data_IF_176336825796
#
_entry.id   IF_176336825796
#
_cell.length_a   1.000
_cell.length_b   1.000
_cell.length_c   1.000
_cell.angle_alpha   90.00
_cell.angle_beta   90.00
_cell.angle_gamma   90.00
#
_symmetry.space_group_name_H-M   'P 1'
#
loop_
_entity.id
_entity.type
_entity.pdbx_description
1 polymer ?
#
# COMPACT_ATOMS: atom_id res chain seq x y z
N UNK A 1 22.83 11.64 -5.72
CA UNK A 1 23.65 10.22 -6.16
C UNK A 1 24.75 10.46 -6.57
N UNK A 2 25.54 9.51 -7.05
CA UNK A 2 26.45 9.17 -7.98
C UNK A 2 25.99 7.97 -8.94
N UNK A 3 26.63 8.02 -10.06
CA UNK A 3 25.74 7.69 -11.32
C UNK A 3 26.10 5.48 -10.82
N UNK A 4 27.32 5.41 -10.13
CA UNK A 4 27.32 3.64 -9.71
C UNK A 4 25.92 3.32 -8.96
N UNK A 5 25.60 4.40 -7.90
CA UNK A 5 24.80 4.01 -7.45
C UNK A 5 23.41 3.69 -7.76
N UNK A 6 23.21 4.76 -8.96
CA UNK A 6 22.05 5.11 -9.68
C UNK A 6 21.73 3.71 -10.40
N UNK A 7 23.07 3.10 -11.16
CA UNK A 7 22.97 2.08 -11.43
C UNK A 7 22.80 0.76 -11.06
N UNK A 8 23.10 0.25 -9.83
CA UNK A 8 23.46 -0.71 -8.77
C UNK A 8 21.69 -0.58 -8.51
N UNK A 9 21.02 0.38 -8.73
CA UNK A 9 19.40 0.68 -8.27
C UNK A 9 18.51 -0.01 -9.84
N UNK A 10 18.71 0.87 -10.78
CA UNK A 10 17.83 0.62 -11.62
C UNK A 10 18.32 -0.93 -12.55
N UNK A 11 19.21 -0.90 -12.45
CA UNK A 11 20.34 -2.82 -13.16
C UNK A 11 19.47 -3.68 -13.60
N UNK A 12 18.74 -4.03 -12.46
CA UNK A 12 17.65 -4.95 -12.13
C UNK A 12 16.14 -4.86 -12.52
N UNK A 13 16.01 -3.20 -12.68
CA UNK A 13 14.17 -2.99 -13.36
C UNK A 13 13.99 -2.94 -14.02
N UNK A 14 13.13 -3.67 -14.65
CA UNK A 14 12.33 -3.76 -15.96
C UNK A 14 11.91 -2.26 -16.66
N UNK A 15 11.29 -1.38 -15.72
CA UNK A 15 11.11 0.07 -16.13
C UNK A 15 11.77 1.02 -16.26
N UNK A 16 12.98 0.78 -15.36
CA UNK A 16 14.20 1.86 -15.26
C UNK A 16 14.76 1.74 -15.98
N UNK A 17 15.43 0.58 -16.72
CA UNK A 17 16.47 0.40 -17.36
C UNK A 17 15.88 -0.75 -19.00
N UNK A 18 15.95 0.05 -20.02
CA UNK A 18 15.89 -0.49 -21.13
C UNK A 18 16.84 -2.40 -21.13
N UNK A 19 17.88 -2.23 -21.03
CA UNK A 19 18.48 -3.33 -20.91
C UNK A 19 17.52 -4.85 -19.95
N UNK A 20 17.04 -4.20 -19.09
CA UNK A 20 16.59 -4.71 -17.91
C UNK A 20 15.10 -5.37 -18.36
N UNK A 21 14.16 -5.05 -19.32
CA UNK A 21 12.82 -4.86 -19.32
C UNK A 21 12.23 -6.55 -20.19
N UNK A 22 13.52 -7.13 -20.67
CA UNK A 22 13.36 -9.03 -21.31
C UNK A 22 14.21 -10.07 -20.54
N UNK A 23 14.93 -9.45 -19.51
CA UNK A 23 15.59 -10.01 -18.64
C UNK A 23 15.23 -10.41 -17.13
N UNK A 24 14.37 -9.31 -16.59
CA UNK A 24 13.94 -9.46 -14.96
C UNK A 24 12.28 -9.33 -15.05
N UNK A 25 11.66 -10.00 -14.04
CA UNK A 25 10.05 -9.77 -14.25
C UNK A 25 9.79 -9.02 -12.72
N UNK A 26 8.72 -8.57 -12.74
CA UNK A 26 7.87 -7.75 -12.18
C UNK A 26 6.58 -8.33 -11.27
N UNK A 27 6.20 -7.97 -10.47
CA UNK A 27 4.87 -8.38 -9.94
C UNK A 27 3.90 -6.96 -9.40
N UNK A 28 2.62 -6.71 -9.81
CA UNK A 28 1.59 -5.69 -9.08
C UNK A 28 1.12 -6.38 -8.83
N UNK A 29 1.00 -5.91 -7.17
CA UNK A 29 -0.58 -6.13 -6.41
C UNK A 29 -1.31 -5.11 -6.03
N UNK A 30 -2.84 -5.52 -6.52
CA UNK A 30 -4.05 -4.88 -6.01
C UNK A 30 -4.30 -5.11 -4.75
N UNK A 31 -3.73 -3.86 -4.07
CA UNK A 31 -3.91 -3.94 -2.70
C UNK A 31 -4.38 -2.25 -2.02
N UNK A 32 -4.43 -1.48 -3.55
CA UNK A 32 -4.86 0.09 -2.95
C UNK A 32 -6.60 0.35 -3.69
N UNK A 33 -6.96 -0.02 -3.41
CA UNK A 33 -8.60 0.26 -3.90
C UNK A 33 -8.79 1.85 -3.82
N UNK A 34 -8.46 2.32 -3.09
CA UNK A 34 -9.24 3.64 -3.16
C UNK A 34 -8.53 4.62 -3.66
N UNK A 35 -8.79 6.05 -4.32
CA UNK A 35 -8.41 7.25 -4.91
C UNK A 35 -8.45 8.63 -4.19
N UNK A 36 -7.51 9.43 -3.92
CA UNK A 36 -7.82 10.32 -3.08
C UNK A 36 -8.02 11.47 -4.34
N UNK A 37 -8.18 11.85 -5.62
CA UNK A 37 -8.37 12.30 -6.69
C UNK A 37 -9.56 11.45 -7.68
N UNK A 38 -9.61 12.79 -8.79
CA UNK A 38 -10.18 12.29 -9.83
C UNK A 38 -10.02 12.87 -11.36
N UNK A 39 -9.26 11.97 -11.77
CA UNK A 39 -8.98 12.76 -13.77
C UNK A 39 -9.80 12.22 -14.44
N UNK A 40 -10.11 13.22 -15.43
CA UNK A 40 -10.93 13.39 -16.52
C UNK A 40 -11.18 12.10 -17.28
N UNK A 41 -9.89 11.27 -17.87
CA UNK A 41 -9.60 10.17 -17.70
C UNK A 41 -9.45 8.75 -17.81
N UNK A 42 -9.92 9.02 -16.10
CA UNK A 42 -10.10 8.09 -15.31
C UNK A 42 -11.36 7.31 -15.29
N UNK A 43 -11.65 5.87 -14.81
CA UNK A 43 -12.79 5.29 -14.63
C UNK A 43 -12.91 4.56 -13.51
N UNK A 44 -13.27 4.88 -11.83
CA UNK A 44 -13.14 4.13 -10.79
C UNK A 44 -14.06 2.86 -10.95
N UNK A 45 -14.25 2.47 -11.65
CA UNK A 45 -14.98 1.02 -11.83
C UNK A 45 -13.74 0.02 -12.47
N UNK A 46 -12.65 0.74 -12.92
CA UNK A 46 -11.25 -0.03 -13.47
C UNK A 46 -10.03 0.48 -13.15
N UNK A 47 -9.20 -0.17 -12.64
CA UNK A 47 -7.73 0.14 -12.45
C UNK A 47 -7.42 1.30 -13.11
N UNK A 48 -6.38 1.98 -12.05
CA UNK A 48 -5.71 3.52 -12.31
C UNK A 48 -5.04 3.09 -13.59
N UNK A 49 -5.53 4.25 -14.47
CA UNK A 49 -5.88 4.44 -15.71
C UNK A 49 -3.78 5.63 -15.88
N UNK A 50 -3.49 5.55 -14.97
CA UNK A 50 -1.74 6.72 -14.63
C UNK A 50 -1.03 5.05 -15.12
N UNK A 51 -1.45 4.05 -14.63
CA UNK A 51 -0.25 2.56 -14.71
C UNK A 51 -0.81 1.70 -15.38
N UNK A 52 -2.23 1.60 -15.38
CA UNK A 52 -2.99 0.35 -16.54
C UNK A 52 -3.64 1.02 -17.00
N UNK A 53 -3.65 0.16 -18.19
CA UNK A 53 -4.78 0.41 -19.49
C UNK A 53 -6.15 0.61 -18.93
N UNK A 54 -7.18 1.76 -19.54
CA UNK A 54 -8.23 1.30 -18.99
C UNK A 54 -8.84 0.25 -19.36
N UNK A 55 -10.36 0.01 -18.63
CA UNK A 55 -10.84 -1.65 -18.77
C UNK A 55 -10.59 -2.18 -18.10
N UNK A 56 -9.25 -2.22 -17.78
CA UNK A 56 -9.09 -3.66 -16.33
C UNK A 56 -9.43 -3.30 -14.96
N UNK A 57 -9.89 -4.36 -14.95
CA UNK A 57 -10.31 -4.82 -13.22
C UNK A 57 -9.78 -6.14 -12.24
N UNK A 58 -8.57 -5.47 -11.62
CA UNK A 58 -8.00 -6.16 -10.53
C UNK A 58 -8.66 -6.92 -9.22
N UNK A 59 -8.72 -8.27 -8.79
CA UNK A 59 -9.15 -8.50 -7.68
C UNK A 59 -8.69 -7.70 -6.55
N UNK A 60 -9.07 -7.63 -5.95
CA UNK A 60 -8.46 -6.17 -4.81
C UNK A 60 -8.09 -7.33 -3.92
N UNK A 61 -7.04 -7.23 -3.66
CA UNK A 61 -5.71 -8.38 -2.23
C UNK A 61 -5.55 -7.55 -1.13
N UNK A 62 -5.79 -8.42 -0.21
CA UNK A 62 -5.34 -7.95 1.17
C UNK A 62 -4.21 -8.03 1.00
N UNK A 63 -2.93 -7.53 1.72
CA UNK A 63 -1.58 -7.79 2.20
C UNK A 63 -1.25 -8.86 2.44
N UNK A 64 -1.98 -9.90 2.97
CA UNK A 64 -1.16 -11.44 3.11
C UNK A 64 -1.39 -12.49 1.84
N UNK A 65 -3.03 -12.01 1.28
CA UNK A 65 -2.75 -12.47 0.22
C UNK A 65 -1.94 -11.77 -1.14
N UNK A 66 -1.48 -10.45 -0.81
CA UNK A 66 -0.25 -10.00 -1.73
C UNK A 66 1.19 -11.08 -1.65
N UNK A 67 1.36 -10.79 -0.32
CA UNK A 67 2.55 -11.55 0.19
C UNK A 67 2.70 -13.13 -0.68
N UNK A 68 1.12 -13.91 -0.51
CA UNK A 68 0.44 -15.24 -1.21
C UNK A 68 0.99 -15.11 -2.66
N UNK A 69 0.64 -14.75 -3.33
CA UNK A 69 1.00 -14.71 -4.24
C UNK A 69 2.48 -14.01 -4.90
N UNK A 70 3.23 -12.85 -4.17
CA UNK A 70 4.26 -13.14 -4.71
C UNK A 70 5.44 -13.69 -4.04
N UNK A 71 5.20 -14.87 -3.42
CA UNK A 71 5.52 -15.98 -2.91
C UNK A 71 5.48 -16.92 -4.36
N UNK A 72 4.70 -16.66 -4.47
CA UNK A 72 4.22 -17.93 -5.35
C UNK A 72 5.09 -17.68 -6.92
N UNK A 73 4.90 -16.18 -7.10
CA UNK A 73 5.64 -15.53 -8.46
C UNK A 73 6.97 -15.65 -8.27
N UNK A 74 7.52 -15.32 -7.08
CA UNK A 74 9.09 -15.64 -6.81
C UNK A 74 9.34 -17.15 -7.23
N UNK A 75 8.75 -18.93 -7.19
CA UNK A 75 9.34 -19.57 -7.44
C UNK A 75 8.64 -20.26 -8.71
N UNK A 76 7.64 -19.80 -9.05
CA UNK A 76 7.46 -19.99 -10.61
C UNK A 76 7.66 -18.79 -11.77
N UNK A 77 7.78 -17.37 -11.43
CA UNK A 77 8.74 -17.19 -12.50
C UNK A 77 10.07 -16.84 -12.61
N UNK A 78 10.62 -16.64 -13.57
CA UNK A 78 12.19 -16.52 -13.49
C UNK A 78 12.58 -15.13 -13.41
N UNK A 79 13.59 -14.76 -12.23
CA UNK A 79 14.51 -13.22 -12.33
C UNK A 79 12.94 -12.70 -11.79
N UNK A 80 12.14 -12.83 -10.94
CA UNK A 80 11.51 -11.90 -10.37
C UNK A 80 12.19 -11.08 -9.54
N UNK A 81 12.21 -9.91 -9.76
CA UNK A 81 12.98 -8.68 -8.81
C UNK A 81 12.54 -7.82 -8.37
N UNK A 82 10.97 -7.79 -8.85
CA UNK A 82 10.42 -6.32 -8.09
C UNK A 82 8.86 -6.39 -8.34
N UNK A 83 8.47 -6.33 -6.37
CA UNK A 83 7.34 -5.86 -6.49
C UNK A 83 6.82 -4.95 -6.45
N UNK A 84 5.72 -4.52 -6.83
CA UNK A 84 4.92 -2.70 -7.08
C UNK A 84 3.73 -3.05 -6.62
N UNK A 85 3.25 -2.12 -5.89
CA UNK A 85 1.74 -1.27 -5.91
C UNK A 85 1.95 -0.12 -6.80
N UNK A 86 0.35 -0.39 -7.50
CA UNK A 86 0.10 0.44 -8.75
C UNK A 86 -1.20 1.24 -8.84
N UNK A 87 -2.18 0.10 -8.12
CA UNK A 87 -3.82 0.40 -8.32
C UNK A 87 -3.91 -0.65 -7.30
N UNK A 88 -5.86 -0.71 -7.48
CA UNK A 88 -6.60 -0.33 -8.48
C UNK A 88 -6.78 1.21 -8.45
N UNK A 89 -6.53 1.66 -7.08
CA UNK A 89 -6.96 3.60 -7.31
C UNK A 89 -5.27 4.03 -6.90
N UNK A 90 -4.82 4.71 -5.59
CA UNK A 90 -3.98 6.04 -5.65
C UNK A 90 -3.01 4.56 -4.57
N UNK A 91 -1.67 4.64 -4.33
CA UNK A 91 -1.05 3.47 -3.19
C UNK A 91 -1.08 4.12 -2.13
N UNK A 92 -0.85 5.58 -2.06
CA UNK A 92 -0.65 6.27 -0.81
C UNK A 92 -2.24 7.36 -0.45
N UNK A 93 -3.42 6.61 -0.87
CA UNK A 93 -4.43 6.78 -0.27
C UNK A 93 -5.37 5.60 0.53
N UNK A 94 -4.31 4.33 0.41
CA UNK A 94 -4.64 3.59 0.76
C UNK A 94 -3.29 3.04 1.93
N UNK A 95 -2.91 3.63 2.54
CA UNK A 95 -1.35 3.51 3.19
C UNK A 95 -0.92 2.73 4.26
N UNK A 96 -2.26 2.00 4.80
CA UNK A 96 -2.04 1.04 5.69
C UNK A 96 -1.96 -0.43 4.86
N UNK A 97 -2.42 -0.53 3.59
CA UNK A 97 -2.73 -1.97 3.05
C UNK A 97 -1.30 -1.52 1.93
N UNK A 98 -1.08 -0.49 1.50
CA UNK A 98 0.12 -0.69 0.55
C UNK A 98 1.57 -0.78 1.63
N UNK A 99 1.62 -0.45 2.74
CA UNK A 99 2.53 -0.08 3.27
C UNK A 99 2.70 -1.52 4.31
N UNK A 100 1.79 -2.25 4.83
CA UNK A 100 1.60 -3.80 5.30
C UNK A 100 1.85 -4.55 4.34
N UNK A 101 1.55 -4.62 2.74
CA UNK A 101 2.57 -5.60 1.95
C UNK A 101 3.86 -5.16 1.52
N UNK A 102 4.02 -4.28 1.46
CA UNK A 102 5.35 -3.66 1.76
C UNK A 102 6.35 -4.40 2.48
N UNK A 103 6.07 -4.30 3.66
CA UNK A 103 6.44 -4.89 5.31
C UNK A 103 6.72 -6.54 4.76
N UNK A 104 5.78 -7.13 4.99
CA UNK A 104 5.39 -8.55 4.77
C UNK A 104 6.55 -9.47 3.35
N UNK A 105 6.37 -8.47 2.44
CA UNK A 105 7.72 -8.58 1.52
C UNK A 105 8.89 -8.45 1.35
N UNK A 106 9.17 -7.20 2.17
CA UNK A 106 10.43 -7.36 2.92
C UNK A 106 10.92 -8.27 3.86
N UNK A 107 10.21 -8.57 4.56
CA UNK A 107 10.50 -10.05 5.72
C UNK A 107 10.58 -10.89 5.20
N UNK A 108 9.60 -11.21 4.33
CA UNK A 108 9.44 -12.62 3.22
C UNK A 108 11.13 -12.81 2.53
N UNK A 109 11.47 -11.58 1.53
CA UNK A 109 12.46 -11.73 0.91
C UNK A 109 13.50 -10.02 1.06
N UNK A 110 14.36 -9.74 1.72
CA UNK A 110 14.54 -8.61 1.72
C UNK A 110 15.73 -7.82 0.26
N UNK A 111 15.71 -8.74 -0.70
CA UNK A 111 16.51 -8.52 -1.68
C UNK A 111 15.27 -8.28 -3.07
N UNK A 112 14.09 -8.39 -2.67
CA UNK A 112 13.11 -8.11 -3.91
C UNK A 112 13.17 -6.68 -3.64
N UNK A 113 13.32 -5.72 -4.80
CA UNK A 113 12.90 -3.95 -4.97
C UNK A 113 11.36 -4.12 -4.93
N UNK A 114 11.46 -2.96 -4.09
CA UNK A 114 9.94 -2.39 -3.98
C UNK A 114 9.72 -1.08 -5.07
N UNK A 115 8.54 -1.05 -5.30
CA UNK A 115 8.20 0.03 -6.20
C UNK A 115 6.84 0.08 -6.16
N UNK A 116 6.58 1.84 -5.60
CA UNK A 116 5.13 2.14 -5.49
C UNK A 116 4.89 3.44 -6.66
N UNK A 117 3.58 3.34 -6.71
CA UNK A 117 3.14 4.64 -8.03
C UNK A 117 2.28 5.59 -7.37
N UNK A 118 2.32 6.66 -7.62
CA UNK A 118 1.22 7.63 -6.75
C UNK A 118 0.91 8.96 -7.49
N UNK A 119 -0.25 9.01 -7.19
CA UNK A 119 -0.49 11.13 -7.65
C UNK A 119 -0.31 11.93 -7.18
N UNK A 120 0.75 11.50 -6.34
CA UNK A 120 1.56 12.40 -5.18
C UNK A 120 0.78 13.21 -4.86
N UNK A 121 -0.70 13.38 -4.30
CA UNK A 121 -1.02 14.14 -3.39
C UNK A 121 -0.71 14.21 -2.51
N UNK A 122 -0.68 12.93 -1.60
CA UNK A 122 -0.44 12.17 -0.43
C UNK A 122 0.93 12.10 -0.34
N UNK A 123 1.99 12.20 -1.16
CA UNK A 123 3.34 11.87 -1.13
C UNK A 123 4.23 12.77 0.06
N UNK A 124 4.19 13.75 0.45
CA UNK A 124 4.94 14.37 1.65
C UNK A 124 4.52 14.22 3.08
N UNK A 125 3.55 13.44 3.14
CA UNK A 125 3.07 12.73 4.11
C UNK A 125 3.50 11.15 4.41
N UNK A 126 4.19 10.52 3.68
CA UNK A 126 4.88 8.74 3.65
C UNK A 126 6.22 9.10 3.38
N UNK A 127 6.87 9.87 3.08
CA UNK A 127 7.97 10.06 2.77
C UNK A 127 8.94 9.20 3.67
N UNK A 128 8.97 9.68 4.74
CA UNK A 128 9.76 8.42 6.21
C UNK A 128 9.26 7.33 5.99
N UNK A 129 8.01 6.99 6.13
CA UNK A 129 7.78 5.01 5.71
C UNK A 129 7.97 4.74 4.19
N UNK A 130 8.48 5.33 3.35
CA UNK A 130 8.65 5.18 2.35
C UNK A 130 10.05 4.73 2.11
N UNK A 131 11.28 5.41 3.07
CA UNK A 131 12.33 5.61 3.35
C UNK A 131 12.32 4.13 4.16
N UNK A 132 12.27 4.18 5.21
CA UNK A 132 11.87 3.07 6.29
C UNK A 132 12.03 1.67 5.83
N UNK A 133 11.20 1.01 4.65
CA UNK A 133 11.30 0.08 3.95
C UNK A 133 11.75 0.21 2.92
N UNK A 134 12.84 0.63 2.56
CA UNK A 134 14.14 0.67 1.84
C UNK A 134 12.95 1.21 0.28
N UNK A 135 12.15 1.54 0.14
CA UNK A 135 11.50 1.66 -1.44
C UNK A 135 11.91 2.21 -2.00
N UNK A 136 13.52 1.83 -3.49
CA UNK A 136 14.29 2.06 -3.93
C UNK A 136 13.42 3.22 -5.46
N UNK A 137 11.99 2.98 -5.76
CA UNK A 137 11.63 2.96 -6.89
C UNK A 137 10.37 3.62 -6.41
N UNK A 138 10.08 5.38 -6.69
CA UNK A 138 8.57 5.70 -6.82
C UNK A 138 8.56 6.39 -7.96
N UNK A 139 7.11 6.18 -8.80
CA UNK A 139 6.55 6.78 -9.87
C UNK A 139 5.28 7.62 -9.36
N UNK A 140 5.88 8.86 -9.80
CA UNK A 140 4.69 9.48 -9.50
C UNK A 140 3.95 10.32 -10.96
N UNK A 141 2.63 10.44 -11.25
CA UNK A 141 2.01 10.85 -12.11
C UNK A 141 1.87 12.37 -12.29
N UNK A 142 2.19 13.17 -13.03
CA UNK A 142 2.46 14.57 -12.92
C UNK A 142 2.08 15.31 -14.21
N UNK A 143 1.08 15.52 -14.70
CA UNK A 143 0.60 16.01 -16.18
C UNK A 143 0.62 17.46 -16.18
N UNK A 144 0.54 18.63 -15.19
CA UNK A 144 0.90 19.64 -15.91
C UNK A 144 1.48 20.42 -14.26
N UNK A 145 2.27 21.15 -14.40
CA UNK A 145 2.88 22.05 -13.65
C UNK A 145 1.87 23.61 -13.84
N UNK A 146 1.53 23.63 -14.73
CA UNK A 146 0.69 24.97 -14.67
C UNK A 146 -1.17 24.52 -14.08
N UNK A 147 -1.53 25.19 -13.14
CA UNK A 147 -2.44 25.05 -12.54
C UNK A 147 -4.04 25.40 -13.42
N UNK A 148 -4.17 26.62 -14.30
CA UNK A 148 -4.91 26.46 -15.05
C UNK A 148 -5.19 25.78 -16.52
N UNK A 149 -3.70 24.62 -16.75
CA UNK A 149 -4.12 23.40 -17.42
C UNK A 149 -4.25 22.12 -16.55
N UNK A 150 -4.15 22.67 -15.18
CA UNK A 150 -4.69 21.51 -14.10
C UNK A 150 -5.67 20.75 -14.14
N UNK A 151 -6.35 22.29 -13.68
CA UNK A 151 -8.11 22.34 -13.60
C UNK A 151 -8.73 21.71 -14.63
N UNK A 152 -8.25 22.01 -16.03
CA UNK A 152 -8.94 20.97 -16.84
C UNK A 152 -8.75 19.43 -17.26
N UNK A 153 -7.97 19.16 -16.49
CA UNK A 153 -7.59 17.58 -16.42
C UNK A 153 -8.05 16.95 -15.04
N UNK A 154 -8.05 17.37 -13.79
CA UNK A 154 -8.88 17.12 -12.92
C UNK A 154 -10.14 17.33 -12.42
N UNK A 155 -10.89 16.69 -12.23
CA UNK A 155 -12.62 17.05 -11.82
C UNK A 155 -12.71 17.20 -10.28
N UNK A 156 -11.43 16.74 -9.46
CA UNK A 156 -11.70 16.73 -8.33
C UNK A 156 -10.23 16.24 -7.34
N UNK A 157 -9.57 17.03 -6.41
CA UNK A 157 -8.40 16.73 -5.36
C UNK A 157 -9.06 16.88 -4.49
N UNK A 158 -8.70 15.45 -3.36
CA UNK A 158 -9.29 15.39 -1.94
C UNK A 158 -9.97 15.82 -1.40
N UNK A 159 -11.24 15.26 -2.46
CA UNK A 159 -12.56 16.42 -2.33
C UNK A 159 -12.81 17.83 -2.52
N UNK A 160 -12.10 18.38 -2.98
CA UNK A 160 -12.18 19.82 -3.94
C UNK A 160 -12.22 19.78 -5.04
N UNK A 161 -12.56 21.04 -5.41
CA UNK A 161 -12.71 21.20 -7.09
C UNK A 161 -12.10 22.64 -7.38
N UNK A 162 -11.69 22.86 -9.02
CA UNK A 162 -11.10 24.30 -9.38
C UNK A 162 -9.84 24.18 -9.33
N UNK A 163 -9.34 25.44 -9.16
CA UNK A 163 -8.04 25.72 -9.04
C UNK A 163 -6.73 26.21 -7.80
N UNK A 164 -7.55 25.97 -6.48
CA UNK A 164 -7.03 25.96 -5.56
C UNK A 164 -6.78 24.51 -4.87
N UNK A 165 -7.58 23.72 -5.84
CA UNK A 165 -7.45 21.81 -5.43
C UNK A 165 -6.22 21.20 -6.58
N UNK A 166 -5.97 22.06 -7.28
CA UNK A 166 -5.17 21.77 -8.34
C UNK A 166 -3.68 22.16 -7.69
N UNK A 167 -3.73 23.14 -7.70
CA UNK A 167 -2.45 24.04 -7.18
C UNK A 167 -1.94 22.78 -5.54
N UNK A 168 -2.59 22.88 -4.79
CA UNK A 168 -2.52 21.86 -3.86
C UNK A 168 -1.76 20.32 -4.31
N UNK A 169 -2.48 19.96 -5.13
CA UNK A 169 -2.12 18.82 -6.05
C UNK A 169 -0.01 18.97 -6.46
N UNK A 170 -0.64 20.33 -7.37
CA UNK A 170 1.32 20.35 -7.78
C UNK A 170 2.23 20.86 -6.79
N UNK A 171 1.47 21.91 -6.03
CA UNK A 171 2.73 21.37 -4.59
C UNK A 171 3.06 20.44 -4.37
N UNK A 172 1.62 19.41 -3.86
CA UNK A 172 2.75 18.36 -2.92
C UNK A 172 3.47 17.22 -3.66
N UNK A 173 3.44 17.07 -4.95
CA UNK A 173 3.97 16.52 -5.87
C UNK A 173 5.24 17.24 -6.10
N UNK A 174 5.47 18.53 -6.22
CA UNK A 174 6.70 18.90 -6.24
C UNK A 174 7.42 18.48 -4.66
N UNK A 175 7.05 19.18 -4.13
CA UNK A 175 7.76 18.79 -2.55
C UNK A 175 7.67 17.50 -2.06
N UNK A 176 6.89 16.66 -2.44
CA UNK A 176 7.26 15.21 -2.34
C UNK A 176 8.25 14.68 -3.42
N UNK A 177 8.42 15.10 -4.91
CA UNK A 177 9.53 14.64 -5.43
C UNK A 177 10.70 15.25 -4.88
N UNK A 178 10.70 16.14 -4.36
CA UNK A 178 12.35 16.89 -3.82
C UNK A 178 12.41 16.67 -2.58
N UNK A 179 11.54 15.82 -1.58
CA UNK A 179 11.69 14.91 -0.68
C UNK A 179 12.63 13.83 -1.15
N UNK A 180 11.90 12.92 -2.24
CA UNK A 180 12.22 11.41 -2.54
C UNK A 180 13.96 11.61 -2.85
N UNK A 181 14.02 12.87 -3.62
CA UNK A 181 15.30 12.98 -4.18
C UNK A 181 16.59 12.80 -3.40
N UNK A 182 16.12 13.72 -2.30
CA UNK A 182 16.85 14.06 -1.04
C UNK A 182 17.31 13.18 -0.11
N UNK A 183 16.55 12.05 -0.11
CA UNK A 183 16.54 10.74 0.03
C UNK A 183 16.89 9.64 -0.71
N UNK A 184 17.55 10.10 -1.48
CA UNK A 184 18.23 8.61 -2.19
C UNK A 184 17.25 8.23 -3.29
N UNK A 185 16.33 8.41 -3.26
CA UNK A 185 14.66 7.26 -3.69
C UNK A 185 14.94 7.66 -5.41
N UNK A 186 14.93 7.22 -6.41
CA UNK A 186 14.58 7.17 -8.30
C UNK A 186 13.54 7.71 -8.10
N UNK A 187 13.24 8.68 -8.97
CA UNK A 187 11.97 9.09 -9.38
C UNK A 187 11.99 9.22 -10.39
N UNK A 188 10.52 8.32 -11.23
CA UNK A 188 10.21 8.40 -12.47
C UNK A 188 8.90 9.26 -12.39
N UNK A 189 8.92 9.55 -13.69
CA UNK A 189 7.49 10.58 -13.33
C UNK A 189 6.86 9.84 -14.69
N UNK A 190 5.43 10.33 -14.58
CA UNK A 190 4.25 9.74 -15.96
C UNK A 190 3.60 11.03 -16.28
N UNK A 191 3.29 11.51 -17.23
CA UNK A 191 2.76 12.26 -17.63
C UNK A 191 1.73 11.36 -18.91
N UNK A 192 0.50 11.93 -18.50
CA UNK A 192 -0.50 11.43 -20.16
C UNK A 192 -0.74 12.73 -20.87
N UNK A 193 -0.48 12.35 -22.06
CA UNK A 193 -0.33 13.31 -23.45
C UNK A 193 -1.60 13.16 -23.70
N UNK A 194 -2.39 15.03 -22.98
CA UNK A 194 -3.38 14.84 -23.47
C UNK A 194 -3.56 16.17 -24.64
N UNK A 195 -4.22 15.73 -25.99
CA UNK A 195 -4.44 17.03 -27.14
C UNK A 195 -5.13 18.24 -26.45
N UNK A 196 -5.05 19.33 -27.26
CA UNK A 196 -5.76 20.58 -26.97
C UNK A 196 -5.40 20.96 -25.46
N UNK A 197 -4.97 19.86 -24.53
CA UNK A 197 -4.89 20.33 -23.16
C UNK A 197 -3.26 20.88 -22.71
N UNK A 198 -2.72 19.80 -22.33
CA UNK A 198 -1.14 19.77 -22.08
C UNK A 198 -0.07 19.31 -23.54
N UNK A 199 -0.66 18.94 -24.56
CA UNK A 199 0.57 18.96 -25.37
C UNK A 199 1.38 19.91 -25.68
N UNK A 200 0.90 21.01 -25.59
CA UNK A 200 2.49 22.07 -25.56
C UNK A 200 3.17 22.12 -24.35
N UNK A 201 2.59 21.61 -23.43
CA UNK A 201 2.93 21.99 -21.75
C UNK A 201 3.71 20.68 -21.20
N UNK A 202 4.41 19.68 -21.71
CA UNK A 202 4.55 18.63 -21.14
C UNK A 202 6.12 18.88 -21.15
N UNK A 203 6.49 19.77 -22.12
CA UNK A 203 8.16 20.18 -22.26
C UNK A 203 8.43 21.00 -21.44
N UNK A 204 7.49 21.69 -20.40
CA UNK A 204 7.43 22.39 -19.44
C UNK A 204 7.69 21.53 -17.98
N UNK A 205 6.61 20.39 -18.18
CA UNK A 205 7.01 19.84 -17.03
C UNK A 205 7.59 18.80 -17.12
N UNK A 206 8.43 18.29 -18.19
CA UNK A 206 9.54 17.43 -18.47
C UNK A 206 11.02 18.77 -17.82
N UNK A 207 11.12 19.97 -18.50
CA UNK A 207 12.13 20.83 -17.39
C UNK A 207 11.72 21.59 -16.05
N UNK A 208 10.53 20.89 -15.64
CA UNK A 208 10.41 21.28 -14.07
C UNK A 208 10.91 20.02 -13.45
N UNK A 209 10.51 18.65 -13.88
CA UNK A 209 10.67 17.41 -13.06
C UNK A 209 12.25 16.97 -12.71
N UNK A 210 13.64 17.81 -14.15
CA UNK A 210 14.38 17.69 -14.20
C UNK A 210 14.81 18.39 -13.33
N UNK A 211 14.76 19.63 -12.76
CA UNK A 211 15.33 21.07 -12.29
C UNK A 211 14.92 20.03 -10.45
N UNK A 212 13.76 19.08 -10.05
CA UNK A 212 13.72 18.45 -8.91
C UNK A 212 14.28 17.16 -8.78
N UNK A 213 15.26 16.91 -9.67
CA UNK A 213 16.06 15.63 -10.17
C UNK A 213 15.34 14.17 -10.12
N UNK A 214 14.72 14.03 -11.25
CA UNK A 214 13.54 12.96 -11.62
C UNK A 214 14.59 12.33 -12.68
N UNK A 215 14.54 11.16 -12.31
CA UNK A 215 15.59 10.21 -13.16
C UNK A 215 15.00 10.26 -14.67
N UNK A 216 13.78 9.80 -15.24
CA UNK A 216 13.12 9.08 -16.10
C UNK A 216 12.08 9.91 -16.36
N UNK A 217 11.04 10.48 -17.32
CA UNK A 217 9.91 10.64 -17.75
C UNK A 217 9.59 9.83 -18.78
N UNK A 218 8.47 9.27 -18.72
CA UNK A 218 7.74 8.45 -19.15
C UNK A 218 5.92 9.30 -19.68
N UNK A 219 6.37 9.59 -20.82
CA UNK A 219 4.83 10.32 -21.68
C UNK A 219 3.88 9.42 -22.16
N UNK A 220 3.30 8.95 -21.74
CA UNK A 220 1.94 7.76 -21.66
C UNK A 220 0.80 8.77 -23.27
N UNK A 221 0.22 7.65 -23.99
CA UNK A 221 -1.06 8.29 -24.75
C UNK A 221 -2.03 8.40 -24.32
N UNK A 222 -3.14 9.48 -23.87
CA UNK A 222 -4.33 9.34 -23.53
C UNK A 222 -4.98 8.30 -24.43
N UNK A 223 -5.96 7.84 -23.47
CA UNK A 223 -6.68 6.93 -24.01
C UNK A 223 -8.18 7.19 -24.19
N UNK A 224 -8.87 7.20 -24.60
CA UNK A 224 -10.44 8.48 -25.12
C UNK A 224 -11.51 7.51 -25.72
N UNK A 225 -11.22 6.43 -26.34
CA UNK A 225 -12.29 5.57 -26.65
C UNK A 225 -13.98 5.64 -25.63
N UNK A 226 -14.81 5.77 -26.15
CA UNK A 226 -15.95 5.73 -25.52
C UNK A 226 -16.24 4.71 -24.39
N UNK A 227 -15.88 3.82 -24.96
CA UNK A 227 -15.61 1.92 -24.29
C UNK A 227 -15.21 2.29 -22.83
N UNK A 228 -14.62 3.19 -22.74
CA UNK A 228 -13.70 3.59 -21.88
C UNK A 228 -14.11 4.08 -20.51
N UNK A 229 -15.60 4.91 -20.98
CA UNK A 229 -16.42 5.44 -20.17
C UNK A 229 -15.73 6.87 -19.38
N UNK A 230 -15.09 7.36 -19.48
CA UNK A 230 -14.15 8.77 -18.89
C UNK A 230 -14.50 9.72 -19.29
N UNK A 231 -14.71 10.53 -18.81
CA UNK A 231 -15.33 12.17 -18.88
C UNK A 231 -14.73 12.61 -20.00
N UNK A 232 -13.19 12.66 -20.58
CA UNK A 232 -12.32 12.87 -21.36
C UNK A 232 -13.11 12.38 -23.04
N UNK A 233 -13.22 10.88 -22.70
CA UNK A 233 -13.78 10.05 -24.17
C UNK A 233 -15.74 10.48 -23.81
N UNK A 234 -16.81 10.71 -22.89
CA UNK A 234 -17.43 11.55 -22.99
C UNK A 234 -17.69 13.39 -23.79
N UNK A 235 -16.43 14.10 -23.80
CA UNK A 235 -15.92 14.94 -24.27
C UNK A 235 -15.45 14.75 -25.62
N UNK A 236 -15.50 13.91 -26.06
CA UNK A 236 -14.93 13.20 -27.64
C UNK A 236 -13.69 13.84 -27.50
N UNK A 237 -12.69 14.17 -26.64
CA UNK A 237 -11.27 14.23 -26.48
C UNK A 237 -10.21 13.53 -27.23
N UNK A 238 -9.43 13.46 -28.58
CA UNK A 238 -9.09 12.82 -29.30
C UNK A 238 -7.44 11.99 -28.68
N UNK A 239 -7.07 10.73 -29.11
CA UNK A 239 -6.50 10.27 -29.02
C UNK A 239 -5.02 10.76 -29.41
N UNK A 240 -4.31 11.10 -28.73
CA UNK A 240 -2.22 11.43 -29.56
C UNK A 240 -1.97 10.35 -30.71
N UNK A 241 -2.23 11.08 -31.65
CA UNK A 241 -1.36 9.99 -33.14
C UNK A 241 -0.01 9.64 -32.16
N UNK A 242 0.51 8.77 -33.26
CA UNK A 242 2.00 8.18 -32.86
C UNK A 242 2.98 9.54 -33.41
N UNK A 243 2.99 10.36 -34.26
CA UNK A 243 3.69 11.78 -34.51
C UNK A 243 3.54 12.90 -33.67
N UNK A 244 2.58 13.42 -33.03
CA UNK A 244 2.34 14.05 -31.69
C UNK A 244 2.96 13.21 -30.73
N UNK A 245 3.15 11.92 -30.27
CA UNK A 245 3.44 11.37 -29.24
C UNK A 245 5.29 11.39 -29.64
N UNK A 246 5.80 11.22 -30.44
CA UNK A 246 6.75 11.34 -31.35
C UNK A 246 7.74 12.63 -31.00
N UNK A 247 6.44 13.95 -31.25
CA UNK A 247 6.90 14.81 -31.54
C UNK A 247 7.23 15.27 -29.57
N UNK A 248 6.04 15.55 -28.93
CA UNK A 248 6.39 15.68 -27.50
C UNK A 248 7.39 15.06 -27.13
N UNK A 249 7.64 13.50 -27.34
CA UNK A 249 9.16 12.94 -26.35
C UNK A 249 10.25 13.45 -26.78
N UNK A 250 10.17 14.03 -28.15
CA UNK A 250 11.75 14.94 -28.48
C UNK A 250 11.73 15.88 -28.17
N UNK A 251 10.88 16.69 -27.78
CA UNK A 251 10.49 18.11 -27.13
C UNK A 251 10.99 18.08 -25.82
N UNK A 252 10.63 17.02 -25.34
CA UNK A 252 11.03 16.65 -23.86
C UNK A 252 12.15 15.77 -23.36
N UNK A 253 13.00 15.11 -24.68
CA UNK A 253 14.55 14.87 -24.34
C UNK A 253 15.41 15.67 -24.75
N UNK A 254 15.09 17.49 -25.51
CA UNK A 254 15.63 18.57 -25.33
C UNK A 254 15.80 18.83 -23.86
N UNK A 255 14.18 19.21 -22.84
CA UNK A 255 14.33 19.76 -22.13
C UNK A 255 14.83 19.05 -20.90
N UNK A 256 14.73 16.99 -20.80
CA UNK A 256 15.51 16.58 -19.61
C UNK A 256 17.09 15.89 -19.92
N UNK A 257 17.37 16.24 -21.62
CA UNK A 257 18.71 16.82 -21.97
C UNK A 257 19.67 15.41 -22.09
N UNK A 258 18.80 14.57 -22.47
CA UNK A 258 18.96 12.83 -22.96
C UNK A 258 17.62 12.15 -23.28
N UNK A 259 17.82 11.66 -24.05
CA UNK A 259 16.80 10.54 -24.66
C UNK A 259 16.94 9.39 -23.79
N UNK A 260 18.00 9.02 -22.75
CA UNK A 260 17.83 7.67 -22.10
C UNK A 260 17.23 8.31 -20.92
N UNK A 261 16.60 9.49 -20.47
CA UNK A 261 15.88 10.26 -19.29
C UNK A 261 14.35 10.08 -19.69
N UNK A 262 13.93 10.00 -21.49
CA UNK A 262 12.43 9.40 -21.78
C UNK A 262 12.21 8.01 -22.19
N UNK A 263 11.34 7.62 -21.22
CA UNK A 263 11.22 6.16 -21.30
C UNK A 263 10.23 6.05 -22.83
N UNK A 264 11.13 4.98 -23.53
CA UNK A 264 10.35 4.83 -24.65
C UNK A 264 9.70 3.28 -24.75
N UNK A 265 10.22 2.08 -23.57
CA UNK A 265 9.59 0.99 -23.80
C UNK A 265 7.81 0.66 -22.74
N UNK A 266 7.52 1.43 -22.57
CA UNK A 266 6.26 1.31 -21.60
C UNK A 266 5.50 1.02 -22.85
N UNK A 267 4.77 -0.22 -21.91
CA UNK A 267 3.80 -0.93 -22.15
C UNK A 267 2.41 -0.92 -21.78
N UNK A 268 2.20 0.44 -20.35
CA UNK A 268 0.96 0.39 -19.95
C UNK A 268 0.54 -1.01 -19.26
N UNK A 269 1.07 -1.52 -18.31
CA UNK A 269 0.90 -2.71 -17.59
C UNK A 269 -0.22 -2.37 -16.73
N UNK A 270 -0.74 -3.90 -16.36
CA UNK A 270 -1.99 -4.00 -15.83
C UNK A 270 -1.30 -3.78 -14.01
N UNK A 271 -2.61 -3.32 -13.01
CA UNK A 271 -2.40 -3.71 -11.76
C UNK A 271 -2.05 -4.78 -11.27
N UNK A 272 -2.06 -5.76 -11.80
CA UNK A 272 -1.95 -7.27 -11.42
C UNK A 272 -1.14 -7.88 -12.72
N UNK A 273 -0.32 -6.84 -13.13
CA UNK A 273 0.23 -8.01 -13.78
C UNK A 273 1.81 -8.51 -13.05
N UNK A 274 1.98 -9.73 -13.58
CA UNK A 274 2.87 -10.56 -13.48
C UNK A 274 4.22 -11.29 -14.97
N UNK A 275 4.88 -10.79 -14.54
CA UNK A 275 6.15 -11.62 -15.42
C UNK A 275 7.37 -10.29 -16.09
N UNK A 276 7.76 -10.60 -17.39
CA UNK A 276 8.35 -9.29 -17.86
C UNK A 276 7.52 -9.35 -18.71
N UNK A 277 8.69 -7.70 -19.32
CA UNK A 277 7.55 -6.32 -19.91
C UNK A 277 7.22 -7.03 -21.13
N UNK A 278 6.17 -7.43 -21.49
CA UNK A 278 6.11 -8.06 -22.93
C UNK A 278 5.39 -9.47 -23.18
N UNK A 279 5.66 -9.99 -22.01
CA UNK A 279 5.36 -11.71 -22.07
C UNK A 279 4.97 -11.23 -20.52
N UNK A 280 3.24 -11.10 -20.05
CA UNK A 280 2.66 -10.54 -18.83
C UNK A 280 1.39 -11.74 -18.81
N UNK A 281 1.73 -12.34 -18.00
CA UNK A 281 0.42 -13.25 -17.17
C UNK A 281 -0.28 -12.30 -16.36
N UNK A 282 -1.71 -12.51 -15.54
CA UNK A 282 -3.07 -12.11 -14.46
C UNK A 282 -2.05 -12.74 -13.32
N UNK A 283 -1.68 -11.90 -12.33
CA UNK A 283 -1.83 -12.42 -10.78
C UNK A 283 -2.76 -13.57 -10.49
N UNK A 284 -4.00 -13.40 -10.94
CA UNK A 284 -5.28 -14.30 -10.30
C UNK A 284 -4.75 -15.61 -11.45
N UNK A 285 -4.48 -15.35 -12.35
CA UNK A 285 -3.74 -16.92 -13.24
C UNK A 285 -3.16 -17.95 -12.76
N UNK A 286 -2.26 -17.06 -11.81
CA UNK A 286 -0.81 -18.46 -11.00
C UNK A 286 -1.82 -19.00 -9.79
N UNK A 287 -1.94 -20.27 -10.31
CA UNK A 287 -1.97 -21.30 -9.12
C UNK A 287 -1.10 -21.34 -7.86
N UNK A 288 -1.99 -20.89 -6.56
CA UNK A 288 -1.00 -20.86 -5.65
C UNK A 288 -0.61 -22.95 -5.72
N UNK A 289 0.20 -23.43 -6.23
CA UNK A 289 0.17 -24.61 -5.84
C UNK A 289 0.87 -25.01 -4.04
N UNK A 290 0.87 -26.57 -4.00
CA UNK A 290 1.63 -27.12 -2.68
C UNK A 290 2.53 -26.09 -1.75
N UNK A 291 3.35 -25.97 -2.91
CA UNK A 291 5.09 -25.70 -2.47
C UNK A 291 4.84 -23.96 -1.71
N UNK A 292 3.79 -23.33 -3.00
CA UNK A 292 4.06 -22.15 -2.36
C UNK A 292 3.12 -21.48 -1.18
N UNK A 293 1.84 -22.83 -1.13
CA UNK A 293 1.23 -22.23 0.47
C UNK A 293 2.03 -23.15 1.66
N UNK A 294 2.60 -23.74 1.79
CA UNK A 294 4.26 -24.39 2.76
C UNK A 294 5.13 -23.23 2.70
N UNK A 295 5.60 -22.39 1.55
CA UNK A 295 5.98 -21.37 1.88
C UNK A 295 6.01 -20.03 2.86
N UNK A 296 4.66 -19.79 2.50
CA UNK A 296 3.62 -18.71 3.39
C UNK A 296 3.69 -19.47 4.75
N UNK A 297 3.39 -20.51 4.71
CA UNK A 297 3.05 -21.04 5.92
C UNK A 297 4.49 -20.67 7.07
N UNK A 298 5.47 -21.38 5.98
CA UNK A 298 7.02 -21.09 6.42
C UNK A 298 6.97 -19.51 7.24
N UNK A 299 6.97 -18.68 6.09
CA UNK A 299 7.31 -17.45 6.33
C UNK A 299 6.53 -17.10 7.77
N UNK A 300 5.40 -17.09 8.15
CA UNK A 300 4.02 -16.93 8.86
C UNK A 300 4.95 -17.55 10.10
N UNK A 301 5.36 -18.95 10.21
CA UNK A 301 5.86 -19.68 11.21
C UNK A 301 7.25 -18.62 11.54
N UNK A 302 7.82 -18.21 10.97
CA UNK A 302 9.68 -17.40 11.34
C UNK A 302 8.82 -16.23 11.98
N UNK A 303 7.94 -15.40 11.36
CA UNK A 303 7.54 -14.60 11.94
C UNK A 303 7.28 -14.26 13.17
N UNK A 304 6.29 -15.96 13.18
CA UNK A 304 5.68 -15.89 14.85
C UNK A 304 6.96 -16.66 15.56
N UNK A 305 7.75 -17.44 14.96
CA UNK A 305 9.30 -17.30 16.04
C UNK A 305 9.51 -16.05 16.53
N UNK A 306 9.60 -15.27 15.55
CA UNK A 306 10.65 -14.05 15.58
C UNK A 306 9.51 -13.39 17.31
N UNK A 307 8.76 -13.60 16.83
CA UNK A 307 7.75 -12.53 17.66
C UNK A 307 7.39 -13.79 18.93
N UNK A 308 7.70 -14.80 19.01
CA UNK A 308 7.34 -15.48 20.32
C UNK A 308 8.49 -15.06 20.86
N UNK A 309 10.24 -15.19 20.62
CA UNK A 309 11.14 -15.16 20.84
C UNK A 309 11.18 -13.28 21.76
N UNK A 310 10.64 -11.95 21.01
CA UNK A 310 10.52 -10.79 21.56
C UNK A 310 9.76 -10.91 22.68
N UNK A 311 8.86 -11.43 22.84
CA UNK A 311 7.22 -11.59 23.92
C UNK A 311 7.89 -12.12 24.93
N UNK A 312 8.53 -13.43 24.73
CA UNK A 312 9.04 -13.93 26.02
C UNK A 312 10.74 -13.34 26.73
N UNK A 313 11.15 -12.42 26.42
CA UNK A 313 12.15 -11.48 26.56
C UNK A 313 11.39 -10.49 27.43
N UNK A 314 10.36 -9.71 26.70
CA UNK A 314 9.45 -8.79 27.80
C UNK A 314 8.53 -9.39 28.17
N UNK A 315 8.23 -10.10 28.40
CA UNK A 315 7.51 -11.04 29.65
C UNK A 315 8.17 -11.28 30.86
N UNK A 316 9.66 -11.76 30.48
CA UNK A 316 10.91 -12.25 31.58
C UNK A 316 11.04 -10.82 32.66
N UNK A 317 10.94 -9.43 31.55
CA UNK A 317 11.59 -8.18 31.89
C UNK A 317 10.34 -7.79 33.24
N UNK A 318 9.13 -8.12 32.35
CA UNK A 318 7.77 -7.76 33.37
C UNK A 318 7.26 -8.79 34.86
N UNK A 319 8.14 -10.01 34.84
CA UNK A 319 7.78 -10.96 35.93
C UNK A 319 7.33 -10.47 37.31
N UNK A 320 8.20 -9.73 37.74
CA UNK A 320 7.44 -9.37 39.07
C UNK A 320 6.01 -8.17 38.89
N UNK A 321 5.66 -7.55 37.74
CA UNK A 321 4.83 -6.59 37.90
C UNK A 321 3.36 -8.08 37.41
N UNK A 322 4.24 -9.16 36.98
CA UNK A 322 2.97 -10.16 36.51
C UNK A 322 2.47 -10.99 37.62
N UNK A 323 3.21 -11.03 38.58
CA UNK A 323 3.41 -11.10 39.95
C UNK A 323 1.63 -11.93 40.31
N UNK A 324 1.03 -13.06 40.41
CA UNK A 324 -0.58 -13.41 40.48
C UNK A 324 -1.44 -12.75 39.79
N UNK A 325 -0.55 -12.24 38.57
CA UNK A 325 -1.64 -11.37 37.65
C UNK A 325 -1.84 -11.98 36.13
N UNK A 326 -3.08 -11.73 35.72
CA UNK A 326 -3.00 -12.07 34.56
C UNK A 326 -3.68 -11.11 33.44
N UNK A 327 -2.94 -10.84 32.08
CA UNK A 327 -3.15 -9.96 31.82
C UNK A 327 -3.37 -10.45 30.46
N UNK A 328 -4.76 -10.47 30.03
CA UNK A 328 -5.72 -10.98 28.49
C UNK A 328 -5.61 -9.81 27.80
N UNK A 329 -5.60 -10.15 26.14
CA UNK A 329 -5.74 -9.35 25.49
C UNK A 329 -6.11 -10.08 24.57
N UNK A 330 -7.24 -9.55 23.75
CA UNK A 330 -8.31 -10.46 22.31
C UNK A 330 -7.54 -9.33 21.21
N UNK A 331 -7.07 -9.67 19.83
CA UNK A 331 -6.37 -9.19 19.11
C UNK A 331 -7.45 -9.52 18.02
N UNK A 332 -8.12 -8.83 17.20
CA UNK A 332 -8.99 -8.45 16.20
C UNK A 332 -8.29 -9.34 14.65
N UNK A 333 -8.67 -10.12 14.61
CA UNK A 333 -8.08 -10.78 13.16
C UNK A 333 -8.95 -11.87 12.43
N UNK A 334 -9.49 -11.79 10.67
CA UNK A 334 -9.98 -12.71 9.83
C UNK A 334 -9.42 -13.90 9.98
N UNK A 335 -8.11 -14.08 9.95
CA UNK A 335 -7.55 -15.27 9.94
C UNK A 335 -6.63 -16.17 11.13
N UNK A 336 -6.54 -15.12 11.84
CA UNK A 336 -5.64 -15.24 13.18
C UNK A 336 -4.36 -16.01 13.31
N UNK A 337 -3.90 -14.87 12.09
CA UNK A 337 -2.40 -14.95 11.93
C UNK A 337 -1.90 -13.10 12.31
N UNK A 338 -2.75 -12.47 11.54
CA UNK A 338 -2.39 -11.03 11.38
C UNK A 338 -3.60 -9.78 12.40
N UNK A 339 -3.19 -8.88 13.09
CA UNK A 339 -4.34 -7.89 13.00
C UNK A 339 -4.09 -6.64 12.01
N UNK A 340 -5.68 -7.63 11.41
CA UNK A 340 -6.13 -6.82 9.84
C UNK A 340 -7.44 -6.56 9.79
N UNK A 341 -8.17 -6.30 11.02
CA UNK A 341 -9.58 -6.45 11.44
C UNK A 341 -9.94 -5.10 12.32
N UNK A 342 -11.08 -4.12 11.68
CA UNK A 342 -11.58 -2.93 12.12
C UNK A 342 -12.37 -4.13 13.29
N UNK A 343 -12.83 -2.97 14.75
CA UNK A 343 -13.59 -4.20 15.52
C UNK A 343 -15.21 -4.07 15.11
N UNK A 344 -15.98 -3.18 14.51
CA UNK A 344 -16.97 -3.23 13.87
C UNK A 344 -17.58 -4.21 12.55
N UNK A 345 -16.21 -4.52 12.38
CA UNK A 345 -16.29 -5.95 11.18
C UNK A 345 -15.77 -7.14 11.54
N UNK A 346 -15.11 -7.08 12.59
CA UNK A 346 -14.54 -8.83 13.07
C UNK A 346 -15.23 -9.78 13.82
N UNK A 347 -15.19 -10.61 13.25
CA UNK A 347 -16.16 -11.68 13.69
C UNK A 347 -15.35 -12.96 14.52
N UNK A 348 -14.06 -12.27 14.45
CA UNK A 348 -12.86 -13.37 15.16
C UNK A 348 -12.03 -12.54 15.80
N UNK A 349 -11.40 -13.20 16.96
CA UNK A 349 -10.84 -12.62 18.30
C UNK A 349 -9.85 -13.35 18.75
N UNK A 350 -8.22 -13.54 19.24
CA UNK A 350 -7.23 -14.26 19.33
C UNK A 350 -6.99 -13.87 20.71
N UNK A 351 -7.25 -14.54 21.70
CA UNK A 351 -7.19 -13.80 22.90
C UNK A 351 -5.43 -14.96 23.38
N UNK A 352 -4.98 -13.86 23.86
CA UNK A 352 -3.70 -14.18 24.55
C UNK A 352 -3.44 -13.84 26.24
N UNK A 353 -2.96 -14.87 26.87
CA UNK A 353 -2.97 -14.85 28.38
C UNK A 353 -1.24 -14.46 28.42
N UNK A 354 -1.11 -13.33 29.42
CA UNK A 354 0.14 -12.84 29.96
C UNK A 354 0.26 -13.04 31.27
N UNK A 355 1.00 -14.08 31.90
CA UNK A 355 0.96 -14.38 33.64
C UNK A 355 2.73 -14.18 33.78
N UNK A 356 2.84 -14.16 35.12
CA UNK A 356 4.50 -14.45 35.27
C UNK A 356 5.51 -15.75 35.31
N UNK A 357 4.65 -17.02 34.27
CA UNK A 357 5.10 -17.72 33.69
C UNK A 357 4.97 -18.26 32.86
N UNK A 358 4.97 -16.60 31.90
CA UNK A 358 5.24 -16.61 30.40
C UNK A 358 4.14 -16.20 29.41
N UNK A 359 3.47 -16.43 28.43
CA UNK A 359 1.96 -16.12 27.81
C UNK A 359 2.00 -17.07 27.05
N UNK A 360 0.53 -17.29 26.76
CA UNK A 360 -0.37 -18.78 26.28
C UNK A 360 -1.42 -17.99 25.33
N UNK A 361 -1.88 -18.64 24.38
CA UNK A 361 -2.50 -18.39 22.95
C UNK A 361 -3.81 -19.16 24.18
N UNK A 362 -4.63 -18.46 24.67
CA UNK A 362 -6.30 -19.25 25.82
C UNK A 362 -7.21 -20.12 24.85
N UNK A 363 -7.51 -18.93 24.38
CA UNK A 363 -8.89 -19.42 23.44
C UNK A 363 -9.58 -18.02 21.72
N UNK A 364 -9.97 -18.77 20.94
CA UNK A 364 -10.12 -18.09 19.91
C UNK A 364 -11.66 -17.62 20.14
N UNK A 365 -11.78 -16.48 20.15
CA UNK A 365 -13.45 -15.72 19.81
C UNK A 365 -13.73 -15.93 18.83
N UNK A 366 -15.41 -16.78 18.03
CA UNK A 366 -15.40 -16.42 17.15
C UNK A 366 -17.16 -16.24 17.04
N UNK A 367 -17.40 -14.98 16.57
CA UNK A 367 -18.93 -14.55 17.31
C UNK A 367 -19.84 -14.63 16.47
N UNK A 368 -19.31 -15.44 15.41
CA UNK A 368 -20.59 -16.34 14.74
C UNK A 368 -21.11 -17.80 15.31
N UNK A 369 -19.98 -18.43 15.69
CA UNK A 369 -20.44 -19.66 16.98
C UNK A 369 -21.28 -18.99 18.11
N UNK A 370 -20.95 -18.11 18.86
CA UNK A 370 -21.02 -17.44 19.78
C UNK A 370 -22.88 -16.89 19.36
N UNK A 371 -22.82 -16.43 18.47
CA UNK A 371 -24.56 -15.66 18.27
C UNK A 371 -25.47 -17.03 17.44
N UNK A 372 -24.80 -18.35 17.05
CA UNK A 372 -25.40 -19.02 16.56
C UNK A 372 -26.05 -20.07 18.35
N UNK A 373 -25.85 -19.43 19.47
CA UNK A 373 -26.90 -19.83 20.62
C UNK A 373 -27.77 -18.66 21.18
N UNK A 374 -27.56 -17.93 20.55
CA UNK A 374 -28.25 -16.34 20.50
C UNK A 374 -29.43 -15.95 20.10
N UNK A 375 -31.01 -15.78 20.39
CA UNK A 375 -32.38 -15.24 19.23
C UNK A 375 -31.96 -14.17 18.83
N UNK A 376 -31.40 -13.15 19.09
CA UNK A 376 -32.01 -11.44 19.08
C UNK A 376 -30.42 -10.98 17.56
N UNK A 377 -30.96 -11.07 16.79
CA UNK A 377 -29.90 -10.27 15.44
C UNK A 377 -30.58 -8.99 15.53
N UNK A 378 -29.68 -8.11 16.44
CA UNK A 378 -30.00 -6.74 15.98
C UNK A 378 -28.56 -6.18 15.95
N UNK A 379 -28.02 -4.63 14.91
CA UNK A 379 -26.55 -4.76 14.99
C UNK A 379 -26.08 -3.84 16.15
N UNK A 380 -26.95 -3.55 17.28
CA UNK A 380 -26.83 -3.45 18.99
C UNK A 380 -26.30 -4.35 19.36
N UNK A 381 -26.93 -5.76 19.06
CA UNK A 381 -26.47 -6.62 19.66
C UNK A 381 -24.99 -7.19 18.93
N UNK A 382 -24.60 -7.05 18.14
CA UNK A 382 -23.43 -7.69 17.58
C UNK A 382 -21.96 -6.85 18.99
N UNK A 383 -22.27 -5.78 19.16
CA UNK A 383 -21.02 -4.68 20.00
C UNK A 383 -21.29 -5.66 21.35
N UNK A 384 -22.51 -5.13 21.87
CA UNK A 384 -22.79 -6.15 23.39
C UNK A 384 -21.94 -8.03 23.35
N UNK A 385 -22.65 -8.23 22.31
CA UNK A 385 -22.39 -9.45 22.24
C UNK A 385 -20.23 -10.13 21.85
N UNK A 386 -19.97 -9.01 21.55
CA UNK A 386 -18.60 -8.90 21.60
C UNK A 386 -18.06 -8.94 22.73
N UNK A 387 -18.34 -7.22 23.66
CA UNK A 387 -17.66 -7.02 24.60
C UNK A 387 -18.21 -7.86 26.11
N UNK A 388 -19.21 -8.75 25.84
CA UNK A 388 -19.57 -9.99 26.69
C UNK A 388 -18.56 -10.63 26.84
N UNK A 389 -18.35 -11.54 25.62
CA UNK A 389 -18.10 -12.68 25.04
C UNK A 389 -16.02 -12.23 25.42
N UNK A 390 -15.59 -11.12 25.23
CA UNK A 390 -14.34 -10.80 25.94
C UNK A 390 -14.42 -9.59 27.22
N UNK A 391 -15.20 -9.76 28.42
CA UNK A 391 -15.04 -9.25 28.94
C UNK A 391 -14.33 -9.86 30.24
N UNK A 392 -13.42 -10.97 29.93
CA UNK A 392 -12.21 -11.38 30.21
C UNK A 392 -11.34 -10.46 30.18
N UNK A 393 -11.28 -10.13 29.11
CA UNK A 393 -9.83 -9.29 28.81
C UNK A 393 -9.74 -7.95 29.24
N UNK A 394 -8.22 -7.50 29.44
CA UNK A 394 -7.69 -6.24 29.90
C UNK A 394 -7.77 -5.30 28.78
N UNK A 395 -7.66 -5.78 27.68
CA UNK A 395 -8.04 -4.74 26.60
C UNK A 395 -8.42 -5.59 24.87
N UNK A 396 -8.97 -4.96 24.13
CA UNK A 396 -9.07 -5.62 22.67
C UNK A 396 -8.29 -4.49 21.71
N UNK A 397 -7.54 -5.19 20.77
CA UNK A 397 -6.50 -4.65 19.75
C UNK A 397 -7.16 -4.80 18.40
N UNK A 398 -7.55 -3.54 17.41
CA UNK A 398 -8.59 -3.62 16.16
C UNK A 398 -7.53 -3.16 15.19
N UNK A 399 -7.27 -2.65 14.36
CA UNK A 399 -7.46 -1.79 13.49
C UNK A 399 -7.91 -0.18 13.67
N UNK A 400 -9.41 -0.37 13.58
CA UNK A 400 -10.11 0.53 14.35
C UNK A 400 -11.47 0.46 14.68
N UNK A 401 -11.56 1.28 15.33
CA UNK A 401 -13.02 1.57 15.91
C UNK A 401 -13.90 3.15 16.27
N UNK A 402 -15.23 2.94 16.38
CA UNK A 402 -15.81 4.06 16.65
C UNK A 402 -16.19 4.32 17.89
N UNK A 403 -16.27 5.54 17.93
CA UNK A 403 -16.37 6.24 19.11
C UNK A 403 -17.73 5.28 20.23
N UNK A 404 -18.51 5.60 19.87
CA UNK A 404 -19.42 4.68 21.19
C UNK A 404 -18.69 3.22 21.07
N UNK A 405 -18.47 2.22 20.42
CA UNK A 405 -17.90 1.18 21.14
C UNK A 405 -16.93 0.93 21.92
N UNK A 406 -16.00 2.05 21.82
CA UNK A 406 -14.78 2.55 22.53
C UNK A 406 -15.26 2.87 23.81
N UNK A 407 -16.34 3.68 23.65
CA UNK A 407 -16.72 4.09 25.25
C UNK A 407 -17.53 3.12 25.92
N UNK A 408 -18.44 2.12 25.27
CA UNK A 408 -18.76 1.04 25.67
C UNK A 408 -17.91 -0.22 26.22
N UNK A 409 -16.65 -0.28 25.69
CA UNK A 409 -15.71 -1.19 26.35
C UNK A 409 -14.58 -0.76 27.44
N UNK A 410 -14.58 0.77 27.37
CA UNK A 410 -14.13 1.05 28.95
C UNK A 410 -14.75 1.15 30.29
N UNK A 411 -16.61 1.36 30.01
CA UNK A 411 -17.26 1.28 31.25
C UNK A 411 -17.21 -0.02 31.60
N UNK A 412 -16.49 -0.85 30.61
CA UNK A 412 -16.93 -2.50 31.33
C UNK A 412 -15.27 -2.76 32.03
N UNK A 413 -14.59 -2.01 31.74
CA UNK A 413 -12.70 -1.71 32.34
C UNK A 413 -12.12 -2.76 31.45
N UNK A 414 -12.90 -2.55 29.68
CA UNK A 414 -11.94 -3.22 29.03
C UNK A 414 -11.06 -2.29 28.22
N UNK A 415 -9.90 -1.89 28.08
CA UNK A 415 -9.09 -1.24 27.46
C UNK A 415 -9.45 -1.32 25.50
N UNK A 416 -9.60 -0.41 24.60
CA UNK A 416 -9.56 -0.19 23.66
C UNK A 416 -8.09 0.23 22.92
N UNK A 417 -8.06 -0.33 22.43
CA UNK A 417 -6.44 -0.13 21.45
C UNK A 417 -6.05 -0.44 19.89
N UNK A 418 -6.02 0.31 19.67
CA UNK A 418 -5.59 0.53 18.27
C UNK A 418 -3.85 -0.02 18.26
N UNK A 419 -4.42 -0.99 17.34
CA UNK A 419 -2.93 -1.86 16.93
C UNK A 419 -2.15 -1.43 15.61
N UNK A 420 -1.17 -1.69 15.66
CA UNK A 420 0.01 -1.77 14.17
C UNK A 420 -0.70 -2.83 13.00
N UNK A 421 -1.22 -1.95 11.80
CA UNK A 421 -2.07 -3.13 11.18
C UNK A 421 -0.85 -4.40 10.40
N UNK A 422 -0.96 -5.17 11.02
CA UNK A 422 -1.07 -6.31 9.24
C UNK A 422 0.48 -7.13 10.43
N UNK A 423 0.57 -6.44 11.90
CA UNK A 423 1.60 -7.63 12.51
C UNK A 423 1.08 -8.49 13.20
N UNK A 424 1.68 -9.51 13.49
CA UNK A 424 1.35 -10.90 13.80
C UNK A 424 0.68 -10.55 15.40
N UNK A 425 -0.45 -11.44 15.49
CA UNK A 425 -1.29 -10.88 16.63
C UNK A 425 -0.86 -11.37 17.98
N UNK A 426 0.00 -12.37 18.09
CA UNK A 426 0.71 -12.27 19.24
C UNK A 426 1.76 -10.81 19.84
N UNK A 427 2.47 -10.27 18.97
CA UNK A 427 3.16 -9.39 18.88
C UNK A 427 2.35 -8.21 19.33
N UNK A 428 1.03 -8.17 18.53
CA UNK A 428 0.48 -6.91 19.11
C UNK A 428 -0.24 -7.19 20.32
N UNK A 429 -1.33 -8.23 20.64
CA UNK A 429 -0.91 -8.84 21.87
C UNK A 429 -0.07 -8.39 23.21
N UNK A 430 1.06 -8.47 22.88
CA UNK A 430 2.23 -7.78 23.63
C UNK A 430 1.97 -6.59 23.88
N UNK A 431 2.26 -5.78 22.80
CA UNK A 431 2.33 -4.42 22.72
C UNK A 431 1.04 -3.99 23.83
N UNK A 432 0.07 -4.16 23.68
CA UNK A 432 -0.99 -4.11 24.43
C UNK A 432 -1.06 -4.40 25.60
N UNK A 433 -0.61 -5.00 26.00
CA UNK A 433 -0.34 -5.54 27.16
C UNK A 433 0.81 -4.75 28.25
N UNK A 434 1.98 -4.38 27.75
CA UNK A 434 2.79 -3.84 27.91
C UNK A 434 2.34 -2.56 28.30
N UNK A 435 1.65 -2.04 27.11
CA UNK A 435 0.80 -0.71 27.31
C UNK A 435 -0.59 -0.72 29.01
N UNK A 436 -0.60 -1.62 28.87
CA UNK A 436 -1.70 -1.48 30.13
C UNK A 436 -0.56 -1.79 31.39
N UNK A 437 0.74 -2.45 31.43
CA UNK A 437 1.38 -2.44 32.74
C UNK A 437 2.35 -1.74 32.76
N UNK A 438 2.38 -0.48 31.87
CA UNK A 438 3.16 0.35 31.89
C UNK A 438 3.01 1.95 32.68
N UNK A 439 2.29 2.41 32.81
CA UNK A 439 1.29 3.05 33.94
C UNK A 439 1.62 2.53 35.66
N UNK A 440 1.65 1.34 35.51
CA UNK A 440 1.97 0.98 37.09
C UNK A 440 3.74 0.91 37.52
N UNK A 441 4.12 1.09 36.72
CA UNK A 441 6.06 1.39 36.85
C UNK A 441 5.93 2.74 37.39
N UNK A 442 5.20 3.75 37.03
CA UNK A 442 5.59 4.79 37.59
C UNK A 442 5.24 5.45 38.74
N UNK A 443 3.66 4.51 38.80
CA UNK A 443 3.57 5.02 40.78
C UNK A 443 4.15 4.16 41.67
N UNK A 444 4.84 3.08 41.75
CA UNK A 444 5.99 2.34 42.22
C UNK A 444 7.37 3.12 42.73
N UNK A 445 7.90 3.39 41.74
CA UNK A 445 8.91 4.90 41.66
C UNK A 445 9.12 5.98 42.72
N UNK A 446 7.85 6.05 42.83
CA UNK A 446 7.08 7.58 44.22
C UNK A 446 7.09 6.66 45.00
#
# INVERSE_FOLDING_TARGET
MDRETIKQKVEKHPCYCAGAHMKYSRIHLPVAPACNIQCNYCNRKFDCSNESRPGVTSDILTPEQALEKTISAYHAVENLSVAGIAGPGDALANPEETFGTFRLIKEFNPEIKLCLSTNGLALPKYIDQIVELGIEHVTVTMNAVDPEIAVKIYDNVGGEKGIEAVKKLIGNQILGIRMLVAENVIVKINSVLIPGVNDEHIAEVAKTIKELGAYIHNVIPLMSKKEYGTKFAEMEVPEPDCAMLAKVRNDCEDAMGSSENIMSHCRQCRADAVGKLGSVSKIGDLSLDEHSRTHSDAVFGKLNELAKADVSVGVAELKDFLADRTVRIAVASSNGRYLDSNFGKAGRFEIYAFTESGYAHEKTFDLAAEIAGSPENRLDARTSAIISGLGICNAVVFRKIGNSAAEEMKNLGIAPVVGTAYNVCLKEAWKAAEKIIAPEKAEVKK
#
